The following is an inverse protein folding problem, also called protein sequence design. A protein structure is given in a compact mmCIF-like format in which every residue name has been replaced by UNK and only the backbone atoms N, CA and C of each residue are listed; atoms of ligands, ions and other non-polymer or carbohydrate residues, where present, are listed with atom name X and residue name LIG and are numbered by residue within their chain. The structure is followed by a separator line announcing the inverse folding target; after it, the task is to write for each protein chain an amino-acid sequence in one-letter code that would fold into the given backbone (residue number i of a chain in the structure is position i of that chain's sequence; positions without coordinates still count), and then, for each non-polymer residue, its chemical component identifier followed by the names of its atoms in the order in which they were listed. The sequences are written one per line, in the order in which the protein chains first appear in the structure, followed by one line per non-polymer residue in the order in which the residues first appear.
data_IF_629169699931
#
_entry.id   IF_629169699931
#
_cell.length_a   1.000
_cell.length_b   1.000
_cell.length_c   1.000
_cell.angle_alpha   90.00
_cell.angle_beta   90.00
_cell.angle_gamma   90.00
#
_symmetry.space_group_name_H-M   'P 1'
#
loop_
_entity.id
_entity.type
_entity.pdbx_description
1 polymer ?
#
# COMPACT_ATOMS: atom_id res chain seq x y z
N UNK A 1 58.61 -14.05 -9.42
CA UNK A 1 56.73 -15.02 -9.80
C UNK A 1 56.19 -14.95 -8.00
N UNK A 2 54.81 -14.33 -8.21
CA UNK A 2 53.66 -14.89 -7.26
C UNK A 2 54.01 -14.68 -5.63
N UNK A 3 53.13 -13.99 -5.15
CA UNK A 3 52.72 -13.76 -4.04
C UNK A 3 52.11 -12.26 -3.02
N UNK A 4 52.39 -11.45 -3.93
CA UNK A 4 51.83 -9.81 -3.46
C UNK A 4 51.01 -9.52 -4.28
N UNK A 5 50.24 -10.24 -5.36
CA UNK A 5 49.09 -9.77 -5.98
C UNK A 5 47.88 -10.20 -4.92
N UNK A 6 48.09 -11.01 -3.68
CA UNK A 6 46.87 -11.68 -3.24
C UNK A 6 46.52 -10.57 -2.43
N UNK A 7 47.22 -9.33 -2.17
CA UNK A 7 46.68 -8.19 -0.76
C UNK A 7 45.60 -7.28 -1.52
N UNK A 8 45.70 -7.47 -2.79
CA UNK A 8 45.15 -6.19 -3.20
C UNK A 8 43.02 -7.11 -3.69
N UNK A 9 42.90 -8.27 -3.61
CA UNK A 9 41.99 -9.13 -3.97
C UNK A 9 40.94 -9.52 -2.55
N UNK A 10 41.54 -8.93 -1.65
CA UNK A 10 40.78 -9.33 -0.45
C UNK A 10 40.48 -8.02 0.04
N UNK A 11 40.74 -6.60 0.06
CA UNK A 11 40.05 -5.62 0.01
C UNK A 11 38.77 -5.19 -0.89
N UNK A 12 38.42 -6.24 -1.68
CA UNK A 12 37.15 -5.39 -2.61
C UNK A 12 35.72 -5.84 -1.98
N UNK A 13 35.71 -7.05 -0.77
CA UNK A 13 34.67 -7.31 -0.47
C UNK A 13 33.88 -7.05 0.22
N UNK A 14 34.14 -6.02 1.24
CA UNK A 14 33.54 -4.96 1.79
C UNK A 14 32.40 -3.67 1.68
N UNK A 15 31.96 -4.08 0.62
CA UNK A 15 30.86 -2.93 0.00
C UNK A 15 29.64 -3.70 -0.54
N UNK A 16 29.38 -4.76 0.24
CA UNK A 16 28.32 -5.25 0.29
C UNK A 16 27.49 -4.45 0.85
N UNK A 17 27.40 -3.38 0.31
CA UNK A 17 25.82 -2.24 0.78
C UNK A 17 24.55 -3.06 0.28
N UNK A 18 24.05 -3.28 1.38
CA UNK A 18 22.95 -3.54 1.91
C UNK A 18 21.93 -2.77 1.42
N UNK A 19 21.70 -1.81 0.09
CA UNK A 19 21.10 -1.25 -0.27
C UNK A 19 19.89 -2.37 0.39
N UNK A 20 19.20 -1.80 1.38
CA UNK A 20 18.19 -2.21 1.88
C UNK A 20 16.91 -0.94 0.82
N UNK A 21 16.83 -1.71 -0.52
CA UNK A 21 15.89 -0.76 -1.65
C UNK A 21 14.97 -0.93 -0.66
N UNK A 22 14.69 0.31 0.05
CA UNK A 22 13.42 0.53 0.30
C UNK A 22 12.54 0.95 -0.48
N UNK A 23 12.11 -0.41 -1.35
CA UNK A 23 11.05 -0.06 -2.43
C UNK A 23 10.02 0.51 -1.76
N UNK A 24 9.54 1.64 -2.61
CA UNK A 24 7.93 1.94 -1.92
C UNK A 24 6.99 0.79 -2.29
N UNK A 25 6.31 0.72 -1.37
CA UNK A 25 5.40 -0.52 -1.08
C UNK A 25 4.40 -0.52 -2.46
N UNK A 26 4.03 -1.51 -3.35
CA UNK A 26 3.45 -1.60 -4.53
C UNK A 26 2.40 -1.50 -3.89
N UNK A 27 1.06 -0.33 -4.21
CA UNK A 27 -0.19 -0.45 -4.37
C UNK A 27 -0.51 -1.92 -5.36
N UNK A 28 0.21 -1.83 -6.09
CA UNK A 28 -0.24 -2.63 -7.21
C UNK A 28 -0.48 -3.92 -6.78
N UNK A 29 -0.89 -4.92 -7.07
CA UNK A 29 -1.38 -6.26 -7.07
C UNK A 29 -2.86 -6.59 -6.49
N UNK A 30 -3.08 -8.22 -6.21
CA UNK A 30 -4.55 -8.50 -5.84
C UNK A 30 -4.29 -7.98 -3.63
N UNK A 31 -5.27 -8.12 -3.84
CA UNK A 31 -5.92 -7.60 -2.67
C UNK A 31 -7.07 -8.54 -1.64
N UNK A 32 -7.23 -9.58 -0.92
CA UNK A 32 -7.76 -9.92 -0.19
C UNK A 32 -8.90 -8.79 0.70
N UNK A 33 -9.83 -8.38 0.74
CA UNK A 33 -10.30 -7.27 0.78
C UNK A 33 -12.58 -8.00 1.76
N UNK A 34 -12.69 -7.23 3.21
CA UNK A 34 -13.69 -7.09 3.84
C UNK A 34 -14.38 -5.90 3.93
N UNK A 35 -15.32 -5.76 3.68
CA UNK A 35 -15.88 -4.45 3.72
C UNK A 35 -16.98 -4.85 5.41
N UNK A 36 -17.91 -3.16 5.46
CA UNK A 36 -18.12 -3.76 7.03
C UNK A 36 -19.47 -4.42 7.10
N UNK A 37 -20.04 -5.15 5.82
CA UNK A 37 -20.96 -5.83 5.40
C UNK A 37 -20.88 -7.49 5.97
N UNK A 38 -19.20 -7.35 6.80
CA UNK A 38 -18.38 -8.80 6.54
C UNK A 38 -18.43 -9.82 4.88
N UNK A 39 -18.64 -9.15 3.72
CA UNK A 39 -18.56 -9.52 2.77
C UNK A 39 -16.96 -9.26 1.90
N UNK A 40 -16.97 -10.49 1.63
CA UNK A 40 -15.26 -10.84 1.13
C UNK A 40 -15.48 -10.30 -0.44
N UNK A 41 -14.03 -9.36 -0.92
CA UNK A 41 -14.10 -9.59 -1.64
C UNK A 41 -12.24 -9.20 -2.66
N UNK A 42 -12.12 -10.12 -3.44
CA UNK A 42 -10.72 -9.52 -4.31
C UNK A 42 -10.84 -8.28 -5.33
N UNK A 43 -9.44 -7.33 -4.91
CA UNK A 43 -9.72 -5.99 -5.05
C UNK A 43 -8.09 -5.71 -5.89
N UNK A 44 -7.85 -6.00 -7.31
CA UNK A 44 -6.80 -5.99 -7.81
C UNK A 44 -6.81 -4.66 -8.49
N UNK A 45 -5.14 -3.97 -7.80
CA UNK A 45 -4.65 -2.36 -8.50
C UNK A 45 -3.86 -2.86 -9.27
N UNK A 46 -4.16 -2.02 -10.06
CA UNK A 46 -2.95 -1.35 -11.49
C UNK A 46 -2.59 -0.43 -11.52
N UNK A 47 -1.79 0.19 -12.52
CA UNK A 47 -1.11 1.15 -12.27
C UNK A 47 -1.77 2.72 -12.49
N UNK A 48 -3.08 2.25 -13.36
CA UNK A 48 -4.37 3.40 -13.67
C UNK A 48 -5.76 2.93 -13.11
N UNK A 49 -5.95 2.02 -12.61
CA UNK A 49 -7.47 1.47 -12.05
C UNK A 49 -7.23 0.08 -11.18
N UNK A 50 -8.38 0.35 -10.37
CA UNK A 50 -8.42 -1.01 -9.73
C UNK A 50 -10.31 -1.84 -10.01
N UNK A 51 -9.89 -3.21 -9.83
CA UNK A 51 -10.99 -3.57 -10.23
C UNK A 51 -11.82 -4.15 -8.59
N UNK A 52 -13.03 -4.35 -8.79
CA UNK A 52 -14.05 -4.66 -7.12
C UNK A 52 -15.24 -5.62 -7.80
N UNK A 53 -14.99 -6.86 -8.05
CA UNK A 53 -15.60 -7.87 -8.79
C UNK A 53 -15.72 -7.62 -9.99
N UNK A 54 -16.49 -7.08 -10.76
CA UNK A 54 -16.30 -7.31 -12.32
C UNK A 54 -16.24 -5.65 -12.39
N UNK A 55 -16.72 -4.33 -11.63
CA UNK A 55 -16.56 -3.02 -11.98
C UNK A 55 -15.09 -2.76 -11.98
N UNK A 56 -14.41 -1.85 -12.91
CA UNK A 56 -13.21 -1.21 -13.39
C UNK A 56 -13.49 0.33 -12.57
N UNK A 57 -12.62 0.66 -11.75
CA UNK A 57 -12.42 2.29 -11.50
C UNK A 57 -11.14 3.07 -11.95
N UNK A 58 -10.99 3.85 -12.97
CA UNK A 58 -10.08 4.67 -13.50
C UNK A 58 -9.82 5.70 -11.88
N UNK A 59 -8.73 5.23 -11.83
CA UNK A 59 -7.82 6.87 -10.88
C UNK A 59 -6.40 7.47 -11.28
N UNK A 60 -6.14 8.20 -10.81
CA UNK A 60 -5.08 9.33 -10.45
C UNK A 60 -4.63 8.58 -9.15
N UNK A 61 -3.09 8.62 -9.31
CA UNK A 61 -2.42 8.32 -7.83
C UNK A 61 -1.97 9.74 -7.41
N UNK A 62 -1.94 9.92 -6.44
CA UNK A 62 -0.95 10.80 -5.74
C UNK A 62 -0.38 10.18 -3.95
N UNK A 63 1.12 9.81 -4.73
CA UNK A 63 1.90 9.61 -3.34
C UNK A 63 3.14 7.96 -3.84
N UNK A 64 3.85 7.38 -3.32
CA UNK A 64 3.97 7.36 -1.73
C UNK A 64 3.88 8.37 -1.18
N UNK A 65 2.89 8.57 -0.13
CA UNK A 65 3.14 9.71 1.06
C UNK A 65 3.18 9.45 2.34
N UNK A 66 4.21 9.90 3.09
CA UNK A 66 4.79 9.58 4.41
C UNK A 66 4.20 9.92 5.57
N UNK A 67 3.86 9.77 6.20
CA UNK A 67 3.44 10.24 7.60
C UNK A 67 3.66 9.67 8.93
N UNK A 68 4.61 10.37 9.81
CA UNK A 68 4.88 9.53 11.26
C UNK A 68 5.37 7.39 11.45
N UNK A 69 6.34 7.80 10.14
CA UNK A 69 6.33 6.19 9.79
C UNK A 69 5.60 5.56 8.77
N UNK A 70 4.59 5.62 8.44
CA UNK A 70 3.51 5.04 7.84
C UNK A 70 3.59 5.37 6.72
N UNK A 71 3.00 4.94 5.39
CA UNK A 71 2.80 5.24 4.04
C UNK A 71 1.51 5.38 3.57
N UNK A 72 1.28 6.35 2.71
CA UNK A 72 -0.24 6.32 2.29
C UNK A 72 -0.44 6.45 0.58
N UNK A 73 -1.21 5.81 0.28
CA UNK A 73 -1.40 7.13 -1.41
C UNK A 73 -2.91 7.34 -1.44
N UNK A 74 -3.37 8.70 -2.08
CA UNK A 74 -4.25 8.94 -2.52
C UNK A 74 -5.16 8.73 -3.72
N UNK A 75 -6.22 8.16 -3.95
CA UNK A 75 -6.44 7.93 -4.90
C UNK A 75 -7.44 8.97 -5.57
N UNK A 76 -7.48 9.69 -7.09
CA UNK A 76 -8.57 10.50 -7.42
C UNK A 76 -9.43 9.32 -8.47
N UNK A 77 -10.60 9.24 -7.48
CA UNK A 77 -11.01 8.29 -8.75
C UNK A 77 -12.34 8.92 -9.36
N UNK A 78 -12.24 8.78 -11.07
CA UNK A 78 -13.44 9.23 -11.55
C UNK A 78 -14.71 8.51 -11.75
N UNK A 79 -16.18 8.75 -11.21
CA UNK A 79 -16.88 7.15 -11.95
C UNK A 79 -18.39 8.53 -11.77
N UNK A 80 -18.92 8.10 -12.83
CA UNK A 80 -20.35 9.09 -13.84
C UNK A 80 -20.33 10.45 -13.14
N UNK A 81 -19.11 10.96 -13.67
CA UNK A 81 -18.90 12.52 -13.78
C UNK A 81 -18.30 13.00 -12.48
N UNK A 82 -18.46 12.10 -11.28
CA UNK A 82 -17.91 12.66 -9.97
C UNK A 82 -16.71 12.42 -9.80
N UNK A 83 -15.56 13.07 -8.87
CA UNK A 83 -14.53 12.78 -8.66
C UNK A 83 -14.85 12.88 -7.13
N UNK A 84 -13.81 11.95 -6.83
CA UNK A 84 -13.81 11.42 -5.36
C UNK A 84 -12.31 10.77 -4.83
N UNK A 85 -11.96 11.30 -3.83
CA UNK A 85 -10.39 10.92 -3.44
C UNK A 85 -10.84 10.04 -2.55
N UNK A 86 -9.85 9.06 -2.30
CA UNK A 86 -9.75 7.84 -1.77
C UNK A 86 -8.18 8.09 -1.13
N UNK A 87 -8.30 7.07 0.21
CA UNK A 87 -6.86 6.95 0.65
C UNK A 87 -6.53 5.26 0.68
N UNK A 88 -5.62 5.10 0.22
CA UNK A 88 -5.02 3.33 0.84
C UNK A 88 -3.47 3.86 1.58
N UNK A 89 -3.80 3.02 3.01
CA UNK A 89 -3.35 3.66 3.86
C UNK A 89 -2.74 2.65 4.63
N UNK A 90 -1.10 1.98 5.17
CA UNK A 90 -0.47 1.12 4.88
C UNK A 90 0.09 1.35 6.57
N UNK A 91 -0.87 0.20 7.56
CA UNK A 91 -0.44 0.75 8.64
C UNK A 91 0.54 -0.17 9.76
N UNK A 92 1.31 -0.60 8.82
CA UNK A 92 2.18 -1.38 9.21
C UNK A 92 3.63 -1.30 8.32
N UNK A 93 4.85 -1.62 8.37
CA UNK A 93 6.07 -1.83 8.34
C UNK A 93 5.93 -2.94 6.90
N UNK A 94 5.76 -3.85 6.80
CA UNK A 94 5.79 -5.02 5.65
C UNK A 94 4.73 -4.79 4.93
N UNK A 95 3.95 -3.93 4.70
CA UNK A 95 2.97 -3.95 3.73
C UNK A 95 1.98 -4.28 3.22
N UNK A 96 2.08 -5.91 3.52
CA UNK A 96 0.61 -6.50 3.49
C UNK A 96 -0.50 -6.41 3.68
N UNK A 97 -0.60 -5.20 4.87
CA UNK A 97 -1.97 -4.67 5.73
C UNK A 97 -1.87 -3.61 5.01
N UNK A 98 -3.44 -2.66 4.99
CA UNK A 98 -3.70 -1.98 4.60
C UNK A 98 -4.90 -1.12 4.33
N UNK A 99 -5.69 -0.03 4.79
CA UNK A 99 -6.98 0.59 4.77
C UNK A 99 -7.49 1.17 3.86
N UNK A 100 -8.24 0.64 3.21
CA UNK A 100 -9.68 1.37 2.00
C UNK A 100 -9.94 2.68 2.44
N UNK A 101 -9.73 3.57 2.45
CA UNK A 101 -10.82 4.99 3.66
C UNK A 101 -11.32 5.93 2.30
N UNK A 102 -12.45 6.42 2.64
CA UNK A 102 -12.64 7.52 2.31
C UNK A 102 -12.85 8.72 3.15
N UNK A 103 -11.76 9.58 3.02
CA UNK A 103 -11.28 10.71 3.75
C UNK A 103 -12.50 11.35 3.86
N UNK A 104 -13.13 12.00 5.25
CA UNK A 104 -14.02 13.27 5.56
C UNK A 104 -13.59 14.79 4.55
N UNK A 105 -12.31 14.86 4.62
CA UNK A 105 -11.59 15.84 4.13
C UNK A 105 -10.37 15.42 3.13
N UNK A 106 -9.98 16.40 2.30
CA UNK A 106 -8.90 15.76 1.41
C UNK A 106 -7.40 16.23 1.93
N UNK A 107 -7.77 17.39 3.01
CA UNK A 107 -6.88 18.01 4.06
C UNK A 107 -6.33 17.19 4.88
N UNK A 108 -7.47 16.37 5.15
CA UNK A 108 -7.36 14.90 6.15
C UNK A 108 -7.10 13.27 6.00
N UNK A 109 -5.91 13.52 4.23
CA UNK A 109 -6.83 11.89 4.13
C UNK A 109 -6.22 10.65 4.88
N UNK A 110 -5.93 10.73 5.83
CA UNK A 110 -6.43 9.30 7.09
C UNK A 110 -7.28 9.38 8.12
N UNK A 111 -8.23 10.83 8.06
CA UNK A 111 -9.60 10.50 8.53
C UNK A 111 -10.71 10.29 7.96
N UNK A 112 -11.20 9.31 7.97
CA UNK A 112 -12.72 9.13 7.24
C UNK A 112 -13.14 7.53 7.46
N UNK A 113 -14.15 7.41 6.72
CA UNK A 113 -14.56 5.91 7.04
C UNK A 113 -13.82 4.84 6.31
N UNK A 114 -13.58 3.92 6.98
CA UNK A 114 -13.01 2.68 6.45
C UNK A 114 -14.10 2.22 5.05
N UNK A 115 -13.53 2.03 4.18
CA UNK A 115 -14.46 1.19 3.03
C UNK A 115 -13.96 -0.73 2.71
N UNK A 116 -12.62 -0.82 2.78
CA UNK A 116 -12.13 -2.16 2.92
C UNK A 116 -11.02 -1.80 3.98
N UNK A 117 -11.00 -3.30 4.93
CA UNK A 117 -9.82 -3.98 5.07
C UNK A 117 -9.08 -4.50 4.24
N UNK A 118 -7.61 -4.29 4.00
CA UNK A 118 -6.88 -5.14 2.74
C UNK A 118 -6.16 -5.68 3.44
N UNK A 119 -5.48 -7.31 2.81
CA UNK A 119 -4.31 -7.78 3.15
C UNK A 119 -4.15 -8.69 2.00
N UNK A 120 -3.03 -8.96 1.18
CA UNK A 120 -2.16 -9.69 0.30
C UNK A 120 -2.10 -11.25 0.35
N UNK A 121 -2.77 -11.32 1.60
CA UNK A 121 -2.11 -12.98 1.92
C UNK A 121 -3.20 -13.59 2.29
N UNK A 122 -3.58 -13.06 3.70
CA UNK A 122 -4.91 -13.57 4.58
C UNK A 122 -6.20 -13.04 4.45
N UNK A 123 -6.98 -13.80 5.04
CA UNK A 123 -8.21 -13.01 4.77
C UNK A 123 -8.27 -11.98 5.45
N UNK A 124 -8.80 -10.94 5.87
CA UNK A 124 -8.62 -9.63 6.37
C UNK A 124 -10.03 -9.79 7.16
N UNK A 125 -10.59 -9.16 8.29
CA UNK A 125 -11.71 -8.73 9.19
C UNK A 125 -11.57 -7.18 9.49
N UNK A 126 -12.90 -6.90 8.97
CA UNK A 126 -12.89 -5.24 8.68
C UNK A 126 -12.78 -4.70 10.64
N UNK A 127 -14.05 -5.48 11.20
CA UNK A 127 -13.75 -4.80 12.43
C UNK A 127 -12.96 -4.75 13.60
N UNK A 128 -12.35 -5.87 13.23
CA UNK A 128 -10.59 -6.11 14.15
C UNK A 128 -9.70 -4.95 13.60
N UNK A 129 -9.40 -4.65 12.56
CA UNK A 129 -9.12 -3.62 11.85
C UNK A 129 -9.47 -2.16 12.01
N UNK A 130 -10.85 -1.86 12.06
CA UNK A 130 -11.60 -0.70 12.42
C UNK A 130 -10.67 -0.66 14.13
N UNK A 131 -11.23 -1.74 15.09
CA UNK A 131 -10.49 -1.30 16.15
C UNK A 131 -9.09 -1.41 16.71
N UNK A 132 -7.98 -2.01 16.08
CA UNK A 132 -7.16 -1.98 15.43
C UNK A 132 -6.18 -0.48 15.14
N UNK A 133 -6.57 -0.20 13.97
CA UNK A 133 -6.03 0.97 13.09
C UNK A 133 -7.03 2.10 13.26
N UNK A 134 -7.94 2.41 13.36
CA UNK A 134 -8.92 3.28 13.50
C UNK A 134 -9.16 4.14 14.71
N UNK A 135 -8.35 4.84 14.94
CA UNK A 135 -8.82 5.41 16.39
C UNK A 135 -9.24 6.88 16.01
#
# INVERSE_FOLDING_TARGET
MKRWLLGLLALLCMVSMVACSKSAPSLEGDWQAQDALKKDYTIVFKKDKFKIGEQDYNYTVDGPKFKADFTYFSLKVKYQGKETTYTVFFPTKSKETALFLQPNDDKEPLKGQMLFALNKKEKPDYYDYVKKYMK
#
